data_IF_724432304459
#
_entry.id   IF_724432304459
#
_cell.length_a   1.000
_cell.length_b   1.000
_cell.length_c   1.000
_cell.angle_alpha   90.00
_cell.angle_beta   90.00
_cell.angle_gamma   90.00
#
_symmetry.space_group_name_H-M   'P 1'
#
loop_
_entity.id
_entity.type
_entity.pdbx_description
1 polymer ?
#
# COMPACT_ATOMS: atom_id res chain seq x y z
N UNK A 1 -42.81 10.84 10.64
CA UNK A 1 -41.16 11.22 11.59
C UNK A 1 -40.43 9.59 11.78
N UNK A 2 -40.68 8.61 11.56
CA UNK A 2 -40.50 7.33 11.78
C UNK A 2 -39.08 7.03 10.40
N UNK A 3 -39.52 7.44 9.48
CA UNK A 3 -38.75 6.57 8.49
C UNK A 3 -37.28 8.02 8.66
N UNK A 4 -37.34 8.90 8.50
CA UNK A 4 -36.00 9.93 9.19
C UNK A 4 -34.93 9.47 10.20
N UNK A 5 -35.56 8.90 11.65
CA UNK A 5 -34.73 8.39 12.13
C UNK A 5 -34.39 6.98 11.88
N UNK A 6 -35.21 6.12 11.24
CA UNK A 6 -34.15 4.80 10.68
C UNK A 6 -33.35 5.39 9.66
N UNK A 7 -33.17 5.95 8.41
CA UNK A 7 -32.06 7.33 8.19
C UNK A 7 -30.76 7.43 8.66
N UNK A 8 -31.35 7.83 9.72
CA UNK A 8 -29.55 8.62 10.48
C UNK A 8 -29.08 7.60 11.26
N UNK A 9 -29.74 6.69 11.38
CA UNK A 9 -29.50 5.06 12.55
C UNK A 9 -28.97 4.54 11.88
N UNK A 10 -28.97 4.28 10.36
CA UNK A 10 -28.18 3.53 9.24
C UNK A 10 -27.63 3.88 9.19
N UNK A 11 -27.30 5.61 8.89
CA UNK A 11 -25.96 6.06 8.46
C UNK A 11 -24.90 6.49 9.49
N UNK A 12 -25.23 6.34 10.95
CA UNK A 12 -24.69 6.38 12.24
C UNK A 12 -23.72 5.30 11.86
N UNK A 13 -24.14 3.79 12.02
CA UNK A 13 -23.84 2.44 11.96
C UNK A 13 -23.00 2.63 10.91
N UNK A 14 -22.97 3.05 9.55
CA UNK A 14 -22.30 3.36 8.39
C UNK A 14 -20.68 3.92 8.78
N UNK A 15 -20.93 4.77 9.58
CA UNK A 15 -20.16 6.10 9.99
C UNK A 15 -19.10 4.94 10.78
N UNK A 16 -19.63 4.72 12.16
CA UNK A 16 -18.59 3.83 12.92
C UNK A 16 -17.89 2.77 12.34
N UNK A 17 -19.01 1.65 11.49
CA UNK A 17 -18.03 0.79 10.72
C UNK A 17 -16.99 1.47 10.22
N UNK A 18 -17.08 2.30 9.44
CA UNK A 18 -15.85 2.85 8.38
C UNK A 18 -14.76 3.26 8.94
N UNK A 19 -15.22 3.75 10.18
CA UNK A 19 -14.03 4.64 10.75
C UNK A 19 -13.08 3.19 11.96
N UNK A 20 -14.20 2.22 12.01
CA UNK A 20 -13.12 1.21 13.03
C UNK A 20 -12.44 0.30 12.22
N UNK A 21 -13.08 -0.11 10.44
CA UNK A 21 -11.92 -0.58 9.75
C UNK A 21 -11.06 0.32 9.15
N UNK A 22 -11.32 1.86 9.03
CA UNK A 22 -9.79 2.45 8.90
C UNK A 22 -9.16 2.30 9.96
N UNK A 23 -9.17 2.83 11.41
CA UNK A 23 -8.44 2.28 12.28
C UNK A 23 -7.50 1.10 12.33
N UNK A 24 -8.09 0.01 12.43
CA UNK A 24 -7.49 -1.17 11.92
C UNK A 24 -6.39 -1.38 11.30
N UNK A 25 -6.78 -0.61 9.68
CA UNK A 25 -5.83 -0.37 9.08
C UNK A 25 -4.66 0.24 9.41
N UNK A 26 -4.97 1.06 10.08
CA UNK A 26 -3.99 2.58 10.09
C UNK A 26 -3.50 1.77 11.25
N UNK A 27 -4.07 0.81 12.37
CA UNK A 27 -3.21 0.43 13.44
C UNK A 27 -2.15 -1.15 12.21
N UNK A 28 -2.10 -1.64 11.67
CA UNK A 28 -2.05 -2.70 10.87
C UNK A 28 -0.84 -2.05 10.45
N UNK A 29 -0.81 -0.92 9.38
CA UNK A 29 0.41 -0.08 8.67
C UNK A 29 1.04 0.18 9.81
N UNK A 30 1.01 0.90 10.74
CA UNK A 30 1.71 1.47 11.52
C UNK A 30 2.32 0.64 12.50
N UNK A 31 1.81 -0.84 12.76
CA UNK A 31 2.52 -1.82 13.21
C UNK A 31 4.25 -2.54 12.23
N UNK A 32 3.78 -3.24 10.69
CA UNK A 32 4.24 -2.69 9.59
C UNK A 32 5.62 -1.66 9.68
N UNK A 33 5.19 -0.48 9.78
CA UNK A 33 6.28 1.01 9.34
C UNK A 33 7.44 0.81 10.87
N UNK A 34 6.25 -0.09 11.82
CA UNK A 34 7.26 -0.09 13.25
C UNK A 34 8.35 -1.04 13.60
N UNK A 35 8.22 -2.69 12.76
CA UNK A 35 8.51 -3.75 12.52
C UNK A 35 10.14 -3.39 11.73
N UNK A 36 9.39 -2.75 10.30
CA UNK A 36 10.14 -2.84 9.03
C UNK A 36 10.72 -1.35 8.48
N UNK A 37 11.83 -0.99 9.63
CA UNK A 37 12.52 0.22 9.45
C UNK A 37 14.09 -0.13 8.55
N UNK A 38 14.93 1.33 7.99
CA UNK A 38 15.67 1.25 7.62
C UNK A 38 15.61 0.39 6.30
N UNK A 39 16.82 -0.53 5.77
CA UNK A 39 16.94 -1.51 4.65
C UNK A 39 16.07 -2.49 4.50
N UNK A 40 15.16 -2.93 5.60
CA UNK A 40 14.02 -3.98 5.32
C UNK A 40 12.76 -3.18 5.19
N UNK A 41 12.53 -1.64 4.81
CA UNK A 41 11.22 -0.99 4.89
C UNK A 41 10.64 -1.59 3.63
N UNK A 42 11.43 -2.30 2.78
CA UNK A 42 10.57 -3.17 1.39
C UNK A 42 9.66 -3.54 1.54
N UNK A 43 9.76 -4.40 3.01
CA UNK A 43 8.87 -5.39 3.37
C UNK A 43 7.44 -4.53 3.97
N UNK A 44 7.63 -3.37 4.18
CA UNK A 44 5.91 -2.69 4.70
C UNK A 44 5.42 -2.50 2.93
N UNK A 45 5.93 -3.05 1.70
CA UNK A 45 5.59 -2.69 0.60
C UNK A 45 4.35 -3.69 0.38
N UNK A 46 5.06 -5.12 0.72
CA UNK A 46 4.22 -6.40 0.57
C UNK A 46 2.83 -6.10 1.99
N UNK A 47 2.61 -5.64 2.74
CA UNK A 47 2.04 -5.60 3.37
C UNK A 47 0.32 -4.60 3.45
N UNK A 48 1.38 -3.19 3.44
CA UNK A 48 0.65 -1.84 3.45
C UNK A 48 -0.57 -1.53 2.52
N UNK A 49 -0.19 -1.62 1.08
CA UNK A 49 -0.80 -1.50 0.27
C UNK A 49 -2.24 -2.50 0.13
N UNK A 50 -1.84 -3.64 0.63
CA UNK A 50 -2.87 -4.58 0.59
C UNK A 50 -4.15 -4.13 1.75
N UNK A 51 -3.19 -4.18 2.65
CA UNK A 51 -4.08 -4.07 4.01
C UNK A 51 -5.04 -2.41 3.70
N UNK A 52 -4.36 -1.42 2.81
CA UNK A 52 -5.09 -0.32 2.64
C UNK A 52 -6.72 -0.79 1.40
N UNK A 53 -6.32 -1.54 0.83
CA UNK A 53 -7.29 -2.25 -0.43
C UNK A 53 -8.35 -2.83 0.16
N UNK A 54 -7.70 -3.73 1.14
CA UNK A 54 -9.35 -4.52 1.78
C UNK A 54 -9.91 -4.22 3.13
N UNK A 55 -9.15 -2.58 3.85
CA UNK A 55 -9.97 -1.74 4.98
C UNK A 55 -10.91 -1.01 4.23
N UNK A 56 -10.71 -0.56 2.86
CA UNK A 56 -11.49 0.46 1.82
C UNK A 56 -12.20 0.14 1.03
N UNK A 57 -13.32 -1.65 1.57
CA UNK A 57 -14.40 -1.65 0.28
C UNK A 57 -15.70 -0.97 0.23
N UNK A 58 -16.12 -0.69 1.22
CA UNK A 58 -17.68 -0.08 1.24
C UNK A 58 -17.69 1.02 1.28
N UNK A 59 -16.62 1.85 1.48
CA UNK A 59 -17.27 3.45 1.36
C UNK A 59 -15.73 4.11 1.28
N UNK A 60 -15.57 3.72 -0.31
CA UNK A 60 -13.75 3.52 -1.07
C UNK A 60 -13.21 5.06 -0.69
N UNK A 61 -13.78 6.16 -1.48
CA UNK A 61 -12.87 7.47 -1.22
C UNK A 61 -13.04 7.75 0.51
N UNK A 62 -14.07 7.72 1.05
CA UNK A 62 -14.18 7.90 2.61
C UNK A 62 -12.80 7.51 3.50
N UNK A 63 -13.03 5.84 3.52
CA UNK A 63 -12.10 5.41 4.21
C UNK A 63 -10.64 5.34 4.08
N UNK A 64 -10.51 5.40 2.50
CA UNK A 64 -9.27 5.76 2.12
C UNK A 64 -8.41 6.80 2.17
N UNK A 65 -9.50 8.44 2.19
CA UNK A 65 -8.82 9.51 2.90
C UNK A 65 -8.76 9.45 3.78
N UNK A 66 -9.65 8.54 5.21
CA UNK A 66 -9.14 8.51 6.66
C UNK A 66 -8.11 7.96 6.73
N UNK A 67 -7.88 6.51 6.42
CA UNK A 67 -6.88 6.11 6.14
C UNK A 67 -5.45 7.01 5.87
N UNK A 68 -5.41 7.15 4.82
CA UNK A 68 -4.19 8.36 4.10
C UNK A 68 -3.75 9.59 5.12
N UNK A 69 -4.60 10.14 5.30
CA UNK A 69 -4.27 11.49 6.37
C UNK A 69 -4.09 11.10 7.19
N UNK A 70 -4.39 9.48 8.17
CA UNK A 70 -3.68 9.15 9.18
C UNK A 70 -2.14 8.61 8.85
N UNK A 71 -2.19 7.93 8.11
CA UNK A 71 -1.19 7.25 7.99
C UNK A 71 0.22 8.40 7.59
N UNK A 72 -0.32 9.41 6.93
CA UNK A 72 0.24 10.52 6.50
C UNK A 72 0.88 11.20 7.80
N UNK A 73 -0.22 11.41 8.50
CA UNK A 73 0.13 12.35 10.06
C UNK A 73 0.82 11.78 10.95
N UNK A 74 0.68 10.52 11.47
CA UNK A 74 1.68 9.54 12.33
C UNK A 74 2.97 9.15 11.10
N UNK A 75 3.16 9.35 9.92
CA UNK A 75 4.30 9.23 9.62
C UNK A 75 4.96 10.60 9.90
N UNK A 76 4.30 11.20 9.43
CA UNK A 76 5.15 12.72 9.69
C UNK A 76 5.47 12.92 11.26
N UNK A 77 4.79 12.95 11.96
CA UNK A 77 5.35 12.64 13.65
C UNK A 77 6.38 11.25 13.68
N UNK A 78 5.96 10.52 13.81
CA UNK A 78 6.74 9.45 13.81
C UNK A 78 7.94 8.31 13.10
N UNK A 79 7.91 8.49 11.82
CA UNK A 79 8.35 8.23 10.85
C UNK A 79 9.00 8.33 9.61
N UNK A 80 9.32 10.08 10.08
CA UNK A 80 10.07 11.04 9.13
C UNK A 80 10.64 10.68 7.32
N UNK A 81 11.55 9.97 7.70
CA UNK A 81 12.27 9.65 6.99
C UNK A 81 11.47 8.34 5.89
N UNK A 82 10.75 8.20 6.25
CA UNK A 82 9.61 7.09 5.61
C UNK A 82 8.89 7.02 4.54
N UNK A 83 8.42 8.89 5.06
CA UNK A 83 7.11 9.18 4.01
C UNK A 83 6.89 9.52 2.11
N UNK A 84 8.41 9.38 2.34
CA UNK A 84 8.57 8.95 0.87
C UNK A 84 7.98 7.81 0.29
N UNK A 85 8.35 6.68 0.97
CA UNK A 85 7.86 5.28 0.86
C UNK A 85 6.46 4.99 1.31
N UNK A 86 5.62 5.77 1.97
CA UNK A 86 4.32 5.45 2.67
C UNK A 86 3.27 6.22 1.38
N UNK A 87 3.85 7.26 0.94
CA UNK A 87 3.36 8.05 0.06
C UNK A 87 2.97 7.09 -1.57
N UNK A 88 4.26 6.34 -1.76
CA UNK A 88 4.11 5.37 -2.48
C UNK A 88 3.33 3.81 -2.50
N UNK A 89 3.13 3.68 -1.05
CA UNK A 89 2.27 2.61 -0.62
C UNK A 89 1.14 3.41 -0.80
N UNK A 90 0.97 3.93 -0.60
CA UNK A 90 -0.69 4.82 -0.46
C UNK A 90 -0.94 4.54 -2.08
N UNK A 91 -0.15 5.36 -3.31
CA UNK A 91 -0.05 5.41 -4.69
C UNK A 91 -0.42 3.30 -5.00
N UNK A 92 0.85 2.93 -4.64
CA UNK A 92 0.80 1.48 -5.15
C UNK A 92 -0.77 1.10 -4.63
N UNK A 93 -1.57 1.45 -3.48
CA UNK A 93 -2.42 1.07 -3.26
C UNK A 93 -3.84 1.01 -3.94
N UNK A 94 -4.26 2.04 -4.26
CA UNK A 94 -4.56 2.50 -5.69
C UNK A 94 -4.60 1.96 -6.74
N UNK A 95 -3.41 1.76 -7.46
CA UNK A 95 -2.81 1.32 -8.44
C UNK A 95 -3.41 -0.56 -8.45
N UNK A 96 -3.21 -1.03 -7.07
CA UNK A 96 -3.53 -2.38 -6.51
C UNK A 96 -4.83 -2.69 -7.29
N UNK A 97 -5.79 -1.54 -6.42
CA UNK A 97 -6.91 -1.76 -6.83
C UNK A 97 -7.55 -1.72 -8.06
N UNK A 98 -7.10 -0.19 -9.01
CA UNK A 98 -7.49 -0.52 -10.35
C UNK A 98 -6.76 -0.97 -11.45
N UNK A 99 -5.63 -1.91 -11.37
CA UNK A 99 -5.28 -3.22 -12.01
C UNK A 99 -5.95 -4.16 -11.81
N UNK A 100 -6.19 -4.60 -10.33
CA UNK A 100 -5.66 -6.43 -10.16
C UNK A 100 -7.38 -6.41 -9.11
N UNK A 101 -8.13 -5.68 -9.36
CA UNK A 101 -9.36 -5.67 -8.64
C UNK A 101 -10.80 -5.59 -9.53
N UNK A 102 -11.57 -6.13 -9.11
CA UNK A 102 -13.19 -5.69 -10.19
C UNK A 102 -13.82 -4.92 -8.95
N UNK A 103 -15.01 -4.45 -9.93
CA UNK A 103 -15.88 -3.97 -9.43
C UNK A 103 -16.78 -4.73 -7.88
N UNK A 104 -16.51 -5.64 -8.45
CA UNK A 104 -17.29 -6.47 -7.34
C UNK A 104 -16.36 -6.95 -6.03
N UNK A 105 -14.92 -6.62 -6.24
CA UNK A 105 -13.73 -6.50 -4.97
C UNK A 105 -13.01 -7.73 -5.56
N UNK A 106 -13.39 -8.75 -6.18
CA UNK A 106 -12.55 -9.95 -6.49
C UNK A 106 -11.26 -9.87 -7.20
N UNK A 107 -10.21 -10.68 -6.91
CA UNK A 107 -9.01 -10.42 -7.58
C UNK A 107 -9.24 -10.92 -8.82
N UNK A 108 -8.79 -9.79 -10.13
CA UNK A 108 -8.63 -10.03 -11.01
C UNK A 108 -7.24 -10.09 -11.76
N UNK A 109 -6.78 -11.91 -12.23
CA UNK A 109 -6.01 -11.88 -12.73
C UNK A 109 -5.85 -12.31 -14.06
N UNK A 110 -5.38 -10.54 -14.47
CA UNK A 110 -5.08 -10.31 -16.13
C UNK A 110 -3.88 -10.34 -16.13
N UNK A 111 -3.16 -11.19 -17.03
CA UNK A 111 -1.78 -10.78 -17.17
C UNK A 111 -1.40 -9.23 -17.67
N UNK A 112 -1.92 -8.56 -18.33
CA UNK A 112 -1.91 -7.40 -18.64
C UNK A 112 -2.05 -6.34 -17.19
N UNK A 113 -2.77 -6.59 -16.70
CA UNK A 113 -3.07 -5.89 -14.97
C UNK A 113 -1.53 -6.05 -14.36
N UNK A 114 -1.32 -7.04 -13.91
CA UNK A 114 -0.27 -8.26 -13.26
C UNK A 114 1.58 -6.98 -13.79
N UNK A 115 1.17 -7.18 -15.34
CA UNK A 115 2.31 -6.04 -15.41
C UNK A 115 2.30 -5.24 -15.85
N UNK A 116 1.25 -4.43 -15.63
CA UNK A 116 0.99 -2.60 -15.23
C UNK A 116 1.21 -2.37 -14.20
N UNK A 117 0.87 -3.46 -13.04
CA UNK A 117 0.95 -3.04 -11.67
C UNK A 117 2.98 -3.16 -11.50
N UNK A 118 3.24 -4.74 -12.00
CA UNK A 118 4.84 -4.77 -11.78
C UNK A 118 5.57 -3.14 -12.14
N UNK A 119 5.39 -3.08 -13.31
CA UNK A 119 6.15 -1.91 -13.74
C UNK A 119 5.59 -0.78 -12.84
N UNK A 120 4.62 0.02 -12.45
CA UNK A 120 4.53 0.99 -11.38
C UNK A 120 5.39 0.04 -10.10
N UNK A 121 5.05 -0.46 -9.91
CA UNK A 121 5.96 -1.21 -8.48
C UNK A 121 7.72 -1.06 -8.43
N UNK A 122 7.94 -1.03 -9.72
CA UNK A 122 9.74 -0.54 -10.00
C UNK A 122 9.61 0.85 -10.21
N UNK A 123 8.77 1.36 -10.90
CA UNK A 123 8.87 2.72 -10.93
C UNK A 123 8.67 3.38 -9.33
N UNK A 124 7.83 2.86 -8.73
CA UNK A 124 7.67 3.96 -7.54
C UNK A 124 9.08 3.34 -6.54
N UNK A 125 9.25 2.26 -6.57
CA UNK A 125 10.79 1.97 -5.87
C UNK A 125 11.72 2.57 -6.22
N UNK A 126 11.72 3.22 -7.47
CA UNK A 126 13.10 3.82 -8.12
C UNK A 126 12.85 5.15 -8.01
N UNK A 127 11.86 5.77 -8.12
CA UNK A 127 11.19 7.04 -7.33
C UNK A 127 11.87 7.62 -5.83
N UNK A 128 11.40 5.93 -5.32
CA UNK A 128 11.32 6.73 -4.07
C UNK A 128 12.43 6.40 -3.38
N UNK A 129 13.57 5.60 -4.03
CA UNK A 129 14.83 5.68 -3.54
C UNK A 129 15.68 6.88 -3.52
N UNK A 130 15.63 7.15 -4.87
CA UNK A 130 16.06 8.62 -5.48
C UNK A 130 15.83 9.84 -4.75
N UNK A 131 14.48 9.75 -4.73
CA UNK A 131 13.91 11.05 -3.95
C UNK A 131 14.34 10.52 -2.39
N UNK A 132 14.39 9.83 -1.55
CA UNK A 132 15.04 9.63 -0.24
C UNK A 132 16.48 10.01 -0.30
N UNK A 133 17.08 9.87 -1.01
CA UNK A 133 18.60 10.27 -1.23
C UNK A 133 18.87 11.44 -1.27
N UNK A 134 17.74 12.03 -2.51
CA UNK A 134 17.84 14.15 -2.13
C UNK A 134 17.33 14.14 -1.53
N UNK A 135 16.17 14.11 -0.49
CA UNK A 135 15.08 14.84 0.43
C UNK A 135 16.24 14.78 1.86
N UNK A 136 16.45 12.88 1.69
CA UNK A 136 17.09 13.32 3.61
C UNK A 136 18.76 12.66 3.27
N UNK A 137 19.28 13.12 2.24
CA UNK A 137 20.71 12.88 2.21
C UNK A 137 20.79 10.89 2.65
N UNK A 138 20.10 10.13 2.82
CA UNK A 138 20.51 8.80 2.73
C UNK A 138 20.59 8.16 1.49
N UNK A 139 22.01 7.38 1.70
CA UNK A 139 22.72 7.00 0.51
C UNK A 139 22.40 5.94 -0.08
N UNK A 140 21.09 5.41 -0.61
CA UNK A 140 20.33 4.22 -0.40
C UNK A 140 20.41 3.99 -2.35
N UNK A 141 20.45 5.12 -3.48
CA UNK A 141 20.64 4.74 -4.13
C UNK A 141 22.17 4.42 -4.62
N UNK A 142 23.10 4.81 -3.89
CA UNK A 142 24.39 4.97 -4.15
C UNK A 142 24.89 3.03 -3.07
N UNK A 143 23.82 2.62 -2.04
CA UNK A 143 24.24 0.92 -1.29
C UNK A 143 24.13 0.54 -2.63
N UNK A 144 22.73 0.41 -3.63
CA UNK A 144 22.20 0.06 -4.07
C UNK A 144 23.19 -0.12 -5.22
N UNK A 145 23.70 0.77 -5.82
CA UNK A 145 24.63 0.99 -7.33
C UNK A 145 25.99 -0.12 -6.35
N UNK A 146 26.54 -0.18 -5.40
CA UNK A 146 27.55 -0.84 -5.23
C UNK A 146 27.46 -2.09 -4.85
N UNK A 147 26.15 -2.37 -4.14
CA UNK A 147 25.96 -3.72 -3.91
C UNK A 147 25.54 -4.43 -5.94
N UNK A 148 25.49 -3.72 -6.75
CA UNK A 148 25.51 -4.19 -8.24
C UNK A 148 27.03 -3.78 -8.32
N UNK A 149 27.88 -3.36 -7.97
CA UNK A 149 28.93 -3.71 -8.38
C UNK A 149 29.28 -2.09 -9.42
N UNK A 150 28.44 -1.41 -9.24
CA UNK A 150 28.25 0.24 -10.56
C UNK A 150 27.88 -0.52 -11.36
N UNK A 151 27.33 -0.90 -11.93
CA UNK A 151 26.64 -1.57 -12.76
C UNK A 151 25.61 -1.54 -12.78
N UNK A 152 24.43 -0.54 -13.67
CA UNK A 152 23.40 0.02 -13.95
C UNK A 152 22.53 -1.54 -14.58
N UNK A 153 22.84 -1.98 -15.43
CA UNK A 153 22.01 -3.17 -15.41
C UNK A 153 22.00 -4.03 -14.36
N UNK A 154 22.54 -4.40 -13.79
CA UNK A 154 22.56 -5.41 -12.22
C UNK A 154 21.72 -4.76 -11.46
N UNK A 155 21.57 -3.19 -11.31
CA UNK A 155 20.80 -2.36 -10.30
C UNK A 155 19.17 -2.71 -10.87
N UNK A 156 19.02 -2.39 -12.25
CA UNK A 156 17.90 -2.89 -12.79
C UNK A 156 17.30 -4.21 -12.50
N UNK A 157 18.61 -4.96 -12.99
CA UNK A 157 17.94 -6.40 -12.35
C UNK A 157 17.28 -7.06 -11.04
N UNK A 158 18.19 -6.25 -9.89
CA UNK A 158 17.51 -5.76 -8.57
C UNK A 158 15.81 -5.71 -8.24
N UNK A 159 16.02 -4.45 -8.81
CA UNK A 159 14.62 -3.91 -8.87
C UNK A 159 13.64 -4.56 -9.47
N UNK A 160 13.90 -5.38 -10.47
CA UNK A 160 13.20 -5.94 -11.72
C UNK A 160 12.92 -7.21 -10.32
N UNK A 161 13.99 -7.89 -9.42
CA UNK A 161 13.40 -9.33 -9.21
C UNK A 161 12.83 -8.81 -7.37
N UNK A 162 13.17 -7.52 -7.02
CA UNK A 162 12.28 -7.17 -5.76
C UNK A 162 10.30 -6.83 -6.68
N UNK A 163 10.65 -6.17 -7.42
CA UNK A 163 9.57 -5.94 -8.53
C UNK A 163 8.27 -7.07 -8.49
N UNK A 164 8.93 -8.15 -8.72
CA UNK A 164 8.52 -9.47 -9.00
C UNK A 164 7.70 -10.43 -7.80
N UNK A 165 8.75 -10.07 -6.65
CA UNK A 165 8.54 -10.69 -5.21
C UNK A 165 7.33 -10.02 -4.61
N UNK A 166 7.50 -8.26 -4.61
CA UNK A 166 6.18 -7.52 -4.15
C UNK A 166 5.19 -7.89 -4.80
N UNK A 167 4.91 -7.90 -5.91
CA UNK A 167 3.44 -8.08 -6.99
C UNK A 167 3.35 -9.08 -6.52
N UNK A 168 4.13 -10.49 -6.53
CA UNK A 168 3.37 -11.76 -6.28
C UNK A 168 3.22 -11.68 -4.80
N UNK A 169 3.79 -11.41 -3.35
CA UNK A 169 3.43 -11.51 -2.45
C UNK A 169 1.92 -10.82 -2.09
N UNK A 170 2.05 -9.34 -3.19
CA UNK A 170 0.75 -8.66 -2.63
C UNK A 170 -0.59 -9.69 -3.56
N UNK A 171 -0.35 -10.15 -4.37
CA UNK A 171 -1.65 -11.12 -5.17
C UNK A 171 -2.10 -11.95 -4.53
N UNK A 172 -0.96 -12.75 -3.79
CA UNK A 172 -1.28 -13.52 -2.36
C UNK A 172 -1.92 -13.43 -1.61
N UNK A 173 -1.25 -12.67 -0.54
CA UNK A 173 -2.34 -11.82 0.23
C UNK A 173 -3.20 -11.42 0.13
N UNK A 174 -3.83 -11.07 -1.07
CA UNK A 174 -5.41 -10.06 -1.71
C UNK A 174 -6.28 -11.11 -1.58
N UNK A 175 -5.54 -12.54 -2.48
CA UNK A 175 -6.02 -13.36 -2.88
C UNK A 175 -6.52 -14.71 -1.39
N UNK A 176 -5.34 -14.80 -0.74
CA UNK A 176 -5.56 -15.48 0.37
C UNK A 176 -6.96 -14.70 1.63
N UNK A 177 -6.79 -13.64 1.40
CA UNK A 177 -7.28 -12.87 2.46
C UNK A 177 -9.03 -12.50 2.04
N UNK A 178 -9.02 -12.64 0.35
CA UNK A 178 -10.42 -12.29 0.05
C UNK A 178 -11.39 -13.67 0.29
N UNK A 179 -10.42 -14.62 -0.38
CA UNK A 179 -10.97 -16.27 -0.51
C UNK A 179 -11.21 -16.67 1.29
N UNK A 180 -10.39 -16.11 2.59
CA UNK A 180 -11.17 -16.75 3.83
C UNK A 180 -12.38 -15.82 4.29
N UNK A 181 -12.30 -14.61 3.80
CA UNK A 181 -12.92 -13.62 4.33
C UNK A 181 -14.99 -14.09 3.76
N UNK A 182 -15.01 -15.13 2.56
CA UNK A 182 -15.90 -15.65 1.97
C UNK A 182 -16.78 -13.78 1.73
N UNK A 183 -16.18 -12.64 1.70
CA UNK A 183 -16.60 -11.62 1.14
C UNK A 183 -17.34 -11.72 -0.11
N UNK A 184 -18.57 -12.57 -0.05
CA UNK A 184 -19.76 -12.46 -1.27
C UNK A 184 -20.07 -10.79 -1.26
#
# INVERSE_FOLDING_TARGET
>A
MSLSRRKNQSDLSDQINVLTRSAFALALSVVSLLLFRGSISIVSTFIIPVVIVLFSKRNELLSFTYIAISLLMVTVLFFQTQIIFVIGYLLLSVLLKHFLMDSAVKVKISFSGILKYLIAVIVILFIGIQLTQIIFLIPLHDMMLRLSNNLPYRYFGILLVEGIIITLVNLLLLKAITSRLKLE
#
